data_IF_765591252288
#
_entry.id   IF_765591252288
#
_cell.length_a   1.000
_cell.length_b   1.000
_cell.length_c   1.000
_cell.angle_alpha   90.00
_cell.angle_beta   90.00
_cell.angle_gamma   90.00
#
_symmetry.space_group_name_H-M   'P 1'
#
loop_
_entity.id
_entity.type
_entity.pdbx_description
1 polymer ?
#
# COMPACT_ATOMS: atom_id res chain seq x y z
N UNK A 1 -7.64 -10.01 -32.55
CA UNK A 1 -5.88 -9.86 -31.47
C UNK A 1 -5.92 -9.06 -30.40
N UNK A 2 -6.38 -9.39 -29.45
CA UNK A 2 -6.02 -8.04 -28.41
C UNK A 2 -4.59 -8.26 -27.55
N UNK A 3 -4.07 -7.78 -28.21
CA UNK A 3 -2.24 -7.85 -27.52
C UNK A 3 -2.24 -6.76 -26.35
N UNK A 4 -3.11 -6.57 -25.40
CA UNK A 4 -3.15 -5.83 -24.24
C UNK A 4 -3.67 -5.86 -22.82
N UNK A 5 -3.80 -6.59 -22.69
CA UNK A 5 -5.26 -7.01 -21.68
C UNK A 5 -4.06 -7.30 -20.37
N UNK A 6 -3.11 -8.56 -20.50
CA UNK A 6 -2.84 -8.99 -19.31
C UNK A 6 -1.56 -7.89 -18.57
N UNK A 7 -1.21 -7.02 -18.96
CA UNK A 7 -0.35 -6.23 -18.56
C UNK A 7 -0.74 -4.86 -17.88
N UNK A 8 -1.80 -4.79 -18.27
CA UNK A 8 -3.28 -3.64 -17.96
C UNK A 8 -3.66 -4.14 -16.45
N UNK A 9 -4.20 -5.41 -16.22
CA UNK A 9 -4.97 -5.94 -15.31
C UNK A 9 -4.11 -6.35 -14.29
N UNK A 10 -2.86 -6.34 -14.01
CA UNK A 10 -1.77 -6.77 -12.99
C UNK A 10 -1.71 -4.87 -12.38
N UNK A 11 -1.44 -4.29 -13.19
CA UNK A 11 -1.32 -2.79 -13.06
C UNK A 11 -2.19 -1.90 -12.51
N UNK A 12 -3.22 -1.93 -12.92
CA UNK A 12 -4.86 -1.91 -12.59
C UNK A 12 -5.44 -2.75 -11.01
N UNK A 13 -4.60 -3.87 -11.32
CA UNK A 13 -5.03 -4.51 -9.42
C UNK A 13 -4.55 -3.98 -8.65
N UNK A 14 -2.98 -3.58 -8.75
CA UNK A 14 -2.54 -2.72 -7.90
C UNK A 14 -2.84 -1.27 -7.28
N UNK A 15 -2.96 -0.50 -8.39
CA UNK A 15 -3.80 0.31 -8.31
C UNK A 15 -5.00 0.71 -7.21
N UNK A 16 -5.90 -0.40 -7.72
CA UNK A 16 -7.17 -0.65 -6.69
C UNK A 16 -7.02 -0.94 -5.77
N UNK A 17 -5.92 -1.93 -5.49
CA UNK A 17 -5.61 -2.57 -4.02
C UNK A 17 -4.63 -1.40 -3.24
N UNK A 18 -4.05 -0.15 -3.99
CA UNK A 18 -3.30 0.70 -3.20
C UNK A 18 -4.12 2.10 -2.89
N UNK A 19 -5.38 2.40 -3.58
CA UNK A 19 -6.46 2.99 -3.51
C UNK A 19 -7.24 2.75 -2.11
N UNK A 20 -7.57 1.29 -2.00
CA UNK A 20 -8.34 1.11 -0.74
C UNK A 20 -7.51 1.09 0.49
N UNK A 21 -6.02 0.51 0.21
CA UNK A 21 -5.03 0.41 1.02
C UNK A 21 -4.96 1.85 1.81
N UNK A 22 -5.19 3.31 1.19
CA UNK A 22 -5.49 4.56 1.58
C UNK A 22 -6.31 5.15 1.99
N UNK A 23 -7.51 4.77 1.79
CA UNK A 23 -8.72 4.57 2.09
C UNK A 23 -9.08 3.76 4.04
N UNK A 24 -7.98 3.15 3.63
CA UNK A 24 -8.24 2.23 5.37
C UNK A 24 -7.79 2.95 6.24
N UNK A 25 -6.00 3.23 5.93
CA UNK A 25 -4.83 4.34 6.22
C UNK A 25 -5.76 5.38 6.77
N UNK A 26 -6.68 5.94 6.06
CA UNK A 26 -7.36 7.70 6.49
C UNK A 26 -8.30 7.45 7.25
N UNK A 27 -9.10 5.81 7.42
CA UNK A 27 -9.81 5.24 8.20
C UNK A 27 -9.27 5.10 9.67
N UNK A 28 -8.47 3.68 10.03
CA UNK A 28 -7.67 3.95 10.98
C UNK A 28 -6.81 5.21 11.39
N UNK A 29 -6.55 6.12 10.66
CA UNK A 29 -6.13 7.36 11.46
C UNK A 29 -7.07 8.40 12.14
N UNK A 30 -8.10 8.33 11.61
CA UNK A 30 -9.27 9.34 12.33
C UNK A 30 -9.97 7.81 13.08
N UNK A 31 -9.94 7.05 13.25
CA UNK A 31 -10.31 6.18 14.83
C UNK A 31 -9.22 5.95 15.89
N UNK A 32 -7.64 6.24 15.31
CA UNK A 32 -6.88 6.68 16.03
C UNK A 32 -7.16 7.51 17.25
N UNK A 33 -8.18 8.82 17.17
CA UNK A 33 -8.42 9.90 17.41
C UNK A 33 -9.15 9.44 19.08
N UNK A 34 -10.20 8.16 18.99
CA UNK A 34 -11.23 7.87 19.84
C UNK A 34 -10.02 6.96 21.21
N UNK A 35 -9.64 6.17 20.52
CA UNK A 35 -8.60 5.28 21.15
C UNK A 35 -7.91 5.94 22.53
N UNK A 36 -7.64 5.13 23.43
CA UNK A 36 -6.56 5.31 24.51
C UNK A 36 -5.07 4.99 24.25
N UNK A 37 -4.68 5.40 24.60
CA UNK A 37 -2.66 5.97 24.04
C UNK A 37 -1.96 4.05 24.05
N UNK A 38 -2.34 3.30 24.95
CA UNK A 38 -1.98 2.00 24.89
C UNK A 38 -2.02 1.29 23.30
N UNK A 39 -3.77 1.68 22.71
CA UNK A 39 -4.47 1.17 21.07
C UNK A 39 -4.10 2.19 20.84
N UNK A 40 -3.74 2.80 20.52
CA UNK A 40 -3.21 4.07 19.75
C UNK A 40 -1.49 3.62 18.95
N UNK A 41 -0.79 2.71 20.03
CA UNK A 41 0.30 2.67 19.63
C UNK A 41 0.70 1.63 18.81
N UNK A 42 -0.49 0.12 19.15
CA UNK A 42 -1.00 -0.81 18.32
C UNK A 42 -1.62 -0.47 17.20
N UNK A 43 -2.30 0.56 16.92
CA UNK A 43 -2.74 1.23 16.12
C UNK A 43 -1.63 1.51 14.78
N UNK A 44 -0.69 2.40 15.29
CA UNK A 44 0.01 3.17 14.82
C UNK A 44 1.46 1.88 14.12
N UNK A 45 1.72 0.61 14.64
CA UNK A 45 2.48 -0.51 14.59
C UNK A 45 1.34 -0.85 12.99
N UNK A 46 0.31 -0.87 13.04
CA UNK A 46 -0.49 -1.43 12.30
C UNK A 46 -0.42 -0.87 10.65
N UNK A 47 -0.88 0.57 11.11
CA UNK A 47 -0.53 1.40 10.17
C UNK A 47 0.98 1.62 9.26
N UNK A 48 2.14 1.38 9.92
CA UNK A 48 3.13 1.58 9.49
C UNK A 48 3.83 0.06 8.82
N UNK A 49 3.06 -1.21 9.27
CA UNK A 49 3.16 -2.29 8.40
C UNK A 49 2.50 -2.57 7.03
N UNK A 50 1.12 -1.68 6.72
CA UNK A 50 0.42 -1.51 6.08
C UNK A 50 1.08 -0.51 4.84
N UNK A 51 1.91 0.41 5.32
CA UNK A 51 2.86 1.59 4.34
C UNK A 51 3.53 1.07 4.01
N UNK A 52 4.45 0.32 5.24
CA UNK A 52 5.80 -0.31 4.60
C UNK A 52 5.56 -1.29 3.48
N UNK A 53 4.61 -2.34 3.73
CA UNK A 53 4.16 -3.24 2.68
C UNK A 53 3.94 -2.91 0.91
N UNK A 54 3.41 -1.41 1.00
CA UNK A 54 3.10 -0.75 -0.24
C UNK A 54 4.65 -0.36 -0.72
N UNK A 55 5.25 0.74 0.31
CA UNK A 55 6.25 0.96 0.46
C UNK A 55 7.65 -0.02 -0.32
N UNK A 56 7.50 -0.83 0.21
CA UNK A 56 8.99 -2.28 -0.08
C UNK A 56 8.69 -2.68 -1.84
N UNK A 57 7.23 -2.41 -2.03
CA UNK A 57 6.90 -3.11 -3.37
C UNK A 57 7.65 -1.68 -4.53
N UNK A 58 7.75 -0.25 -4.43
CA UNK A 58 8.54 0.40 -5.06
C UNK A 58 9.98 0.65 -5.21
N UNK A 59 10.51 -0.55 -4.45
CA UNK A 59 11.82 0.01 -4.25
C UNK A 59 12.73 -1.81 -4.63
N UNK A 60 11.56 -2.73 -5.00
CA UNK A 60 12.17 -3.87 -5.71
C UNK A 60 12.11 -3.35 -7.28
N UNK A 61 11.39 -2.76 -7.73
CA UNK A 61 11.53 -2.54 -8.98
C UNK A 61 12.30 -1.92 -9.77
N UNK A 62 13.58 -1.03 -8.39
CA UNK A 62 14.60 -0.24 -9.51
C UNK A 62 15.44 -0.81 -9.22
N UNK A 63 15.77 -2.09 -9.53
CA UNK A 63 17.10 -3.21 -9.34
C UNK A 63 17.03 -3.67 -10.92
N UNK A 64 16.25 -3.72 -11.64
CA UNK A 64 16.43 -4.52 -12.72
C UNK A 64 16.53 -3.82 -14.34
N UNK A 65 17.15 -2.31 -13.78
CA UNK A 65 17.23 -1.71 -15.07
C UNK A 65 18.30 -0.75 -15.07
N UNK A 66 19.25 -1.37 -14.66
CA UNK A 66 21.22 -0.96 -14.42
C UNK A 66 21.60 -2.20 -15.18
N UNK A 67 21.69 -2.94 -16.45
CA UNK A 67 22.33 -3.47 -17.25
C UNK A 67 22.90 -2.31 -18.05
N UNK A 68 23.31 -1.86 -18.46
CA UNK A 68 24.60 -1.46 -19.55
C UNK A 68 25.90 -1.92 -19.48
#
# INVERSE_FOLDING_TARGET
>A
MVWGGAFDEKGSNYIRKLVQAEKTIKFLEKFKEELEQEEKEQLSRTIDIIVNHFSKNTNENVQDDQSF
#
